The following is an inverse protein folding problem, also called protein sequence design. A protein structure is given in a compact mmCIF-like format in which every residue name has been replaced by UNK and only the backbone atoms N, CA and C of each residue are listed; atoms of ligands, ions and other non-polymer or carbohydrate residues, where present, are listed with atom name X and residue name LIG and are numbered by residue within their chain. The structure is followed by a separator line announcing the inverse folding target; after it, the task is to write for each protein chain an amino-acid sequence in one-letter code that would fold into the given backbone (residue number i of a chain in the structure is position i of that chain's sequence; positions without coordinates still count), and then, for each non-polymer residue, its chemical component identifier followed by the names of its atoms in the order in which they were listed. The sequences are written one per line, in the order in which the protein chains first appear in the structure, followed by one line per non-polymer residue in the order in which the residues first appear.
data_IF_032726156537
#
_entry.id   IF_032726156537
#
_cell.length_a   1.000
_cell.length_b   1.000
_cell.length_c   1.000
_cell.angle_alpha   90.00
_cell.angle_beta   90.00
_cell.angle_gamma   90.00
#
_symmetry.space_group_name_H-M   'P 1'
#
loop_
_entity.id
_entity.type
_entity.pdbx_description
1 polymer ?
#
# COMPACT_ATOMS: atom_id res chain seq x y z
N UNK A 1 -19.82 -17.04 49.48
CA UNK A 1 -20.81 -17.79 48.05
C UNK A 1 -20.47 -16.66 47.21
N UNK A 2 -19.66 -15.92 46.74
CA UNK A 2 -19.35 -15.95 45.29
C UNK A 2 -20.21 -15.29 44.47
N UNK A 3 -20.36 -14.01 44.09
CA UNK A 3 -20.13 -13.81 42.63
C UNK A 3 -19.17 -12.97 42.30
N UNK A 4 -18.29 -12.81 41.96
CA UNK A 4 -16.97 -12.33 41.22
C UNK A 4 -17.26 -12.01 39.65
N UNK A 5 -18.47 -11.03 39.63
CA UNK A 5 -18.75 -11.23 38.01
C UNK A 5 -17.77 -10.25 37.26
N UNK A 6 -16.84 -11.10 36.81
CA UNK A 6 -15.39 -11.25 35.94
C UNK A 6 -16.42 -10.95 34.80
N UNK A 7 -16.65 -10.12 34.13
CA UNK A 7 -16.53 -9.73 32.62
C UNK A 7 -15.31 -9.59 32.02
N UNK A 8 -15.24 -10.69 31.70
CA UNK A 8 -14.13 -11.53 30.84
C UNK A 8 -14.14 -10.33 29.70
N UNK A 9 -13.09 -9.85 29.31
CA UNK A 9 -13.02 -8.82 28.26
C UNK A 9 -12.39 -9.49 26.85
N UNK A 10 -14.32 -9.70 25.99
CA UNK A 10 -13.91 -10.37 24.77
C UNK A 10 -13.26 -9.65 23.94
N UNK A 11 -11.98 -8.65 24.31
CA UNK A 11 -11.06 -8.20 23.04
C UNK A 11 -11.27 -9.27 22.06
N UNK A 12 -11.91 -9.36 21.04
CA UNK A 12 -12.03 -9.80 19.96
C UNK A 12 -10.77 -9.21 18.91
N UNK A 13 -9.52 -9.70 19.36
CA UNK A 13 -8.15 -8.93 18.52
C UNK A 13 -8.77 -9.61 16.93
N UNK A 14 -9.49 -9.27 16.34
CA UNK A 14 -9.46 -9.48 15.00
C UNK A 14 -8.47 -9.17 14.33
N UNK A 15 -7.48 -9.94 14.09
CA UNK A 15 -6.29 -10.09 13.67
C UNK A 15 -6.25 -10.04 12.06
N UNK A 16 -5.99 -8.72 11.60
CA UNK A 16 -6.49 -8.47 10.33
C UNK A 16 -5.44 -8.92 8.89
N UNK A 17 -5.47 -9.81 8.63
CA UNK A 17 -4.99 -10.32 7.94
C UNK A 17 -4.02 -9.76 6.93
N UNK A 18 -3.09 -9.98 6.56
CA UNK A 18 -1.65 -9.46 5.94
C UNK A 18 -2.27 -8.68 4.57
N UNK A 19 -3.13 -9.52 3.80
CA UNK A 19 -3.76 -8.78 2.54
C UNK A 19 -4.81 -7.52 3.17
N UNK A 20 -5.63 -7.40 4.23
CA UNK A 20 -6.74 -6.64 4.76
C UNK A 20 -5.47 -5.56 5.30
N UNK A 21 -4.10 -5.46 5.79
CA UNK A 21 -3.65 -4.67 6.09
C UNK A 21 -2.93 -4.02 4.75
N UNK A 22 -2.33 -4.73 4.13
CA UNK A 22 -1.91 -3.89 2.47
C UNK A 22 -2.87 -3.15 2.00
N UNK A 23 -4.22 -3.55 2.23
CA UNK A 23 -5.31 -3.03 1.30
C UNK A 23 -5.72 -1.78 1.73
N UNK A 24 -5.48 -1.77 3.11
CA UNK A 24 -5.87 -0.30 3.81
C UNK A 24 -4.52 0.44 3.58
N UNK A 25 -3.05 -0.03 3.69
CA UNK A 25 -2.23 0.64 3.24
C UNK A 25 -2.12 1.78 1.73
N UNK A 26 -2.37 0.83 0.50
CA UNK A 26 -3.32 1.31 -0.89
C UNK A 26 -3.99 2.55 -0.24
N UNK A 27 -5.41 2.11 0.53
CA UNK A 27 -5.90 3.19 0.80
C UNK A 27 -5.89 4.71 1.28
N UNK A 28 -4.64 4.32 2.24
CA UNK A 28 -3.92 5.73 2.68
C UNK A 28 -3.32 6.63 1.59
N UNK A 29 -2.82 5.25 0.75
CA UNK A 29 -1.68 5.91 -0.28
C UNK A 29 -2.77 6.61 -1.46
N UNK A 30 -3.77 5.97 -1.56
CA UNK A 30 -4.71 6.54 -2.98
C UNK A 30 -5.38 7.81 -2.30
N UNK A 31 -5.71 8.20 -1.06
CA UNK A 31 -6.05 9.46 -0.22
C UNK A 31 -4.71 10.36 -0.39
N UNK A 32 -3.70 10.37 0.14
CA UNK A 32 -2.72 10.96 0.26
C UNK A 32 -1.93 11.35 -1.34
N UNK A 33 -2.58 10.56 -2.08
CA UNK A 33 -2.55 10.97 -3.73
C UNK A 33 -3.67 11.53 -4.25
N UNK A 34 -4.90 11.60 -3.69
CA UNK A 34 -6.07 12.62 -4.32
C UNK A 34 -5.85 13.86 -3.50
N UNK A 35 -5.46 13.71 -2.53
CA UNK A 35 -5.03 15.24 -1.40
C UNK A 35 -4.35 16.10 -2.18
N UNK A 36 -3.08 15.11 -2.47
CA UNK A 36 -1.95 16.15 -3.29
C UNK A 36 -2.35 17.02 -4.89
N UNK A 37 -3.11 15.77 -6.04
CA UNK A 37 -3.80 16.19 -6.16
C UNK A 37 -4.83 17.27 -6.83
N UNK A 38 -5.97 17.57 -5.47
CA UNK A 38 -6.33 18.67 -5.16
C UNK A 38 -5.38 19.84 -4.38
N UNK A 39 -4.53 19.69 -4.07
CA UNK A 39 -3.46 20.57 -3.77
C UNK A 39 -2.99 21.08 -5.38
N UNK A 40 -2.78 20.58 -6.13
CA UNK A 40 -2.79 21.48 -7.19
C UNK A 40 -1.39 20.65 -8.08
N UNK A 41 -0.67 19.53 -7.43
CA UNK A 41 0.24 18.66 -7.78
C UNK A 41 -0.21 18.21 -9.40
N UNK A 42 1.34 18.19 -10.10
CA UNK A 42 0.87 17.31 -10.96
C UNK A 42 0.63 15.74 -10.72
N UNK A 43 -0.38 15.30 -11.69
CA UNK A 43 -0.32 13.65 -10.74
C UNK A 43 1.04 12.85 -11.17
N UNK A 44 1.69 13.33 -12.28
CA UNK A 44 2.87 12.42 -12.73
C UNK A 44 4.03 12.49 -12.01
N UNK A 45 3.99 13.69 -11.60
CA UNK A 45 5.32 13.95 -10.37
C UNK A 45 5.28 13.54 -8.99
N UNK A 46 3.54 13.22 -8.12
CA UNK A 46 3.63 12.70 -7.36
C UNK A 46 3.66 10.79 -7.80
N UNK A 47 3.39 10.91 -8.62
CA UNK A 47 3.57 9.21 -9.16
C UNK A 47 5.04 9.06 -8.85
N UNK A 48 5.98 10.03 -9.64
CA UNK A 48 7.39 9.62 -9.61
C UNK A 48 7.46 10.08 -8.12
N UNK A 49 7.28 10.56 -7.70
CA UNK A 49 7.82 10.86 -5.45
C UNK A 49 7.59 10.00 -5.38
N UNK A 50 6.33 9.22 -5.26
CA UNK A 50 5.79 7.62 -4.48
C UNK A 50 6.51 6.99 -4.98
N UNK A 51 6.94 6.37 -5.93
CA UNK A 51 7.73 4.81 -6.31
C UNK A 51 9.46 5.35 -6.01
N UNK A 52 9.55 6.83 -6.07
CA UNK A 52 11.11 7.01 -5.23
C UNK A 52 11.30 6.49 -3.44
N UNK A 53 9.98 7.12 -3.18
CA UNK A 53 10.04 7.00 -1.79
C UNK A 53 9.69 5.26 -1.67
N UNK A 54 8.90 4.72 -2.29
CA UNK A 54 8.71 3.33 -2.39
C UNK A 54 10.03 2.36 -2.33
N UNK A 55 10.57 2.37 -3.69
CA UNK A 55 11.74 2.24 -3.97
C UNK A 55 13.26 2.27 -2.80
N UNK A 56 13.28 3.12 -2.34
CA UNK A 56 14.31 3.86 -0.88
C UNK A 56 13.78 3.19 0.28
N UNK A 57 12.45 2.48 0.41
CA UNK A 57 12.13 2.01 1.60
C UNK A 57 12.31 0.64 1.61
N UNK A 58 12.27 0.00 0.12
CA UNK A 58 12.87 -1.35 -0.34
C UNK A 58 13.99 -1.82 0.05
N UNK A 59 14.89 -0.89 -0.95
CA UNK A 59 16.32 -0.71 -0.71
C UNK A 59 16.86 -0.45 0.98
N UNK A 60 16.37 0.13 1.90
CA UNK A 60 16.66 0.06 3.33
C UNK A 60 16.37 -0.84 3.98
N UNK A 61 15.28 -1.76 3.87
CA UNK A 61 14.84 -3.23 3.87
C UNK A 61 15.31 -4.55 3.89
N UNK A 62 15.60 -4.67 1.92
CA UNK A 62 15.98 -5.56 1.70
C UNK A 62 17.38 -5.33 1.10
N UNK A 63 17.96 -4.34 0.72
CA UNK A 63 19.08 -4.22 -0.02
C UNK A 63 19.07 -3.87 -1.27
N UNK A 64 20.13 -3.23 -1.90
CA UNK A 64 20.10 -2.76 -3.48
C UNK A 64 20.08 -3.98 -4.68
N UNK A 65 20.19 -4.68 -4.10
CA UNK A 65 20.56 -5.61 -5.63
C UNK A 65 19.12 -6.36 -5.37
N UNK A 66 18.82 -7.27 -4.13
CA UNK A 66 17.31 -7.51 -3.74
C UNK A 66 16.15 -6.57 -4.61
N UNK A 67 16.30 -5.51 -4.56
CA UNK A 67 15.38 -4.31 -5.10
C UNK A 67 15.82 -4.19 -6.53
N UNK A 68 17.01 -4.44 -7.22
CA UNK A 68 17.29 -4.56 -8.41
C UNK A 68 16.43 -5.88 -9.52
N UNK A 69 16.94 -6.82 -8.62
CA UNK A 69 15.94 -7.93 -9.44
C UNK A 69 14.43 -7.91 -9.36
N UNK A 70 14.15 -7.23 -7.92
CA UNK A 70 12.37 -7.05 -8.74
C UNK A 70 11.92 -5.98 -9.43
N UNK A 71 13.18 -4.81 -9.71
CA UNK A 71 12.70 -3.86 -10.65
C UNK A 71 12.91 -4.57 -12.14
N UNK A 72 13.70 -5.80 -12.51
CA UNK A 72 13.99 -6.33 -13.79
C UNK A 72 12.93 -7.10 -13.94
N UNK A 73 11.55 -7.04 -13.22
CA UNK A 73 10.37 -7.75 -13.92
C UNK A 73 9.68 -6.62 -13.99
N UNK A 74 9.64 -5.98 -13.46
CA UNK A 74 8.83 -4.92 -13.64
C UNK A 74 8.03 -4.33 -15.47
N UNK A 75 9.56 -4.05 -15.90
CA UNK A 75 8.98 -3.75 -17.80
C UNK A 75 8.06 -4.71 -18.41
N UNK A 76 8.55 -6.03 -18.38
CA UNK A 76 7.60 -6.81 -18.51
C UNK A 76 6.03 -6.96 -18.14
N UNK A 77 5.66 -6.73 -16.95
CA UNK A 77 4.30 -6.23 -16.14
C UNK A 77 3.90 -5.52 -16.77
N UNK A 78 4.42 -4.28 -17.40
CA UNK A 78 4.31 -2.97 -17.89
C UNK A 78 3.79 -2.74 -19.17
N UNK A 79 4.58 -3.95 -20.10
CA UNK A 79 4.05 -4.37 -21.03
C UNK A 79 2.49 -5.50 -21.46
N UNK A 80 2.92 -6.13 -20.64
CA UNK A 80 1.36 -7.36 -20.31
C UNK A 80 0.34 -5.95 -19.81
N UNK A 81 -0.24 -5.23 -19.46
CA UNK A 81 -0.89 -4.27 -18.95
C UNK A 81 -1.57 -4.44 -17.44
N UNK A 82 -0.64 -5.32 -16.70
CA UNK A 82 -0.89 -5.69 -15.33
C UNK A 82 -1.21 -3.77 -14.76
N UNK A 83 -0.60 -3.01 -15.14
CA UNK A 83 -1.07 -1.81 -13.90
C UNK A 83 -1.82 -0.84 -14.89
N UNK A 84 -2.48 -0.93 -16.06
CA UNK A 84 -3.33 -0.53 -17.16
C UNK A 84 -5.03 -0.79 -16.48
N UNK A 85 -5.14 0.12 -14.95
CA UNK A 85 -7.16 -0.17 -14.49
C UNK A 85 -7.54 0.72 -15.50
N UNK A 86 -7.73 0.08 -16.49
CA UNK A 86 -9.31 0.13 -17.04
C UNK A 86 -10.91 0.79 -16.24
N UNK A 87 -10.34 1.74 -15.76
CA UNK A 87 -11.49 2.90 -14.98
C UNK A 87 -12.71 2.87 -15.82
N UNK A 88 -13.80 1.64 -16.01
CA UNK A 88 -15.02 2.02 -16.61
C UNK A 88 -16.20 2.82 -15.74
N UNK A 89 -15.94 4.13 -16.11
CA UNK A 89 -16.99 5.18 -15.78
C UNK A 89 -18.19 4.42 -16.00
N UNK A 90 -19.54 4.12 -14.83
CA UNK A 90 -20.56 3.68 -15.84
C UNK A 90 -21.02 5.21 -15.03
#
# INVERSE_FOLDING_TARGET
MREHDTIDGEHDEHLVSDQEIRQMALGYIDTAFADAVADGLDSSAVAHAALFTAFADLVASFGEEAVAELAATLPERVRRGDYTIIRNVH
#
